data_IF_109757224454
#
_entry.id   IF_109757224454
#
_cell.length_a   1.000
_cell.length_b   1.000
_cell.length_c   1.000
_cell.angle_alpha   90.00
_cell.angle_beta   90.00
_cell.angle_gamma   90.00
#
_symmetry.space_group_name_H-M   'P 1'
#
loop_
_entity.id
_entity.type
_entity.pdbx_description
1 polymer ?
#
# COMPACT_ATOMS: atom_id res chain seq x y z
N UNK A 1 6.48 17.12 6.41
CA UNK A 1 5.84 18.08 5.25
C UNK A 1 4.71 18.74 6.06
N UNK A 2 3.91 18.12 6.76
CA UNK A 2 2.62 19.22 7.04
C UNK A 2 3.47 19.99 8.66
N UNK A 3 4.74 19.93 8.94
CA UNK A 3 5.15 21.12 9.79
C UNK A 3 5.59 22.02 9.10
N UNK A 4 6.49 21.31 7.95
CA UNK A 4 6.87 22.63 6.70
C UNK A 4 5.98 23.47 5.93
N UNK A 5 4.96 23.00 5.72
CA UNK A 5 4.04 23.85 5.47
C UNK A 5 2.98 24.88 6.45
N UNK A 6 3.18 24.03 8.05
CA UNK A 6 2.15 25.05 8.57
C UNK A 6 3.51 25.93 9.31
N UNK A 7 4.40 25.87 9.50
CA UNK A 7 5.29 27.14 9.64
C UNK A 7 5.21 27.26 11.18
N UNK A 8 5.12 28.49 11.65
CA UNK A 8 5.08 28.88 12.65
C UNK A 8 3.53 29.20 13.44
N UNK A 9 2.60 28.54 12.81
CA UNK A 9 1.27 28.68 12.62
C UNK A 9 1.10 28.26 14.65
N UNK A 10 0.78 29.56 15.16
CA UNK A 10 0.17 28.95 16.63
C UNK A 10 -1.42 28.73 16.56
N UNK A 11 -1.73 27.50 16.91
CA UNK A 11 -2.94 26.86 16.66
C UNK A 11 -3.90 27.36 18.40
N UNK A 12 -2.81 27.84 19.13
CA UNK A 12 -3.61 28.24 20.29
C UNK A 12 -4.34 29.53 20.05
N UNK A 13 -4.11 30.28 18.96
CA UNK A 13 -4.57 31.84 18.40
C UNK A 13 -6.40 31.22 17.63
N UNK A 14 -7.35 31.66 18.24
CA UNK A 14 -8.69 31.57 17.27
C UNK A 14 -7.93 32.37 15.72
N UNK A 15 -7.94 33.52 15.59
CA UNK A 15 -7.32 34.23 14.30
C UNK A 15 -6.38 32.58 13.31
N UNK A 16 -5.66 32.54 14.01
CA UNK A 16 -4.67 31.74 12.99
C UNK A 16 -5.84 30.33 12.28
N UNK A 17 -6.27 29.77 13.61
CA UNK A 17 -7.32 28.49 13.13
C UNK A 17 -8.06 28.53 12.65
N UNK A 18 -9.31 29.88 12.09
CA UNK A 18 -10.12 30.51 10.96
C UNK A 18 -9.22 30.51 9.70
N UNK A 19 -8.02 31.63 10.02
CA UNK A 19 -7.46 31.14 8.34
C UNK A 19 -7.10 30.40 7.97
N UNK A 20 -6.57 29.44 8.99
CA UNK A 20 -6.09 28.21 7.91
C UNK A 20 -7.32 27.12 7.76
N UNK A 21 -8.39 27.24 8.14
CA UNK A 21 -9.62 26.67 8.20
C UNK A 21 -10.23 27.20 7.13
N UNK A 22 -10.04 28.34 6.65
CA UNK A 22 -10.86 29.09 5.09
C UNK A 22 -10.34 28.67 4.04
N UNK A 23 -8.27 28.69 4.64
CA UNK A 23 -7.61 28.17 3.10
C UNK A 23 -7.74 26.94 2.87
N UNK A 24 -8.10 25.94 3.60
CA UNK A 24 -8.10 24.54 3.93
C UNK A 24 -9.90 24.25 2.93
N UNK A 25 -10.46 25.07 3.15
CA UNK A 25 -12.22 24.74 2.49
C UNK A 25 -11.93 25.80 0.86
N UNK A 26 -11.30 26.80 1.02
CA UNK A 26 -10.77 27.36 -0.76
C UNK A 26 -10.21 26.41 -1.55
N UNK A 27 -9.07 25.53 -0.94
CA UNK A 27 -8.53 24.57 -1.22
C UNK A 27 -9.51 23.25 -1.84
N UNK A 28 -10.70 23.48 -1.17
CA UNK A 28 -11.21 22.25 -1.80
C UNK A 28 -11.24 20.89 -0.85
N UNK A 29 -9.93 20.97 -0.04
CA UNK A 29 -9.62 19.95 0.67
C UNK A 29 -11.02 19.48 1.74
N UNK A 30 -11.27 20.12 1.75
CA UNK A 30 -12.50 19.26 2.87
C UNK A 30 -13.46 18.13 2.44
N UNK A 31 -13.72 18.47 1.16
CA UNK A 31 -14.46 17.60 0.34
C UNK A 31 -13.59 16.52 -0.07
N UNK A 32 -12.51 16.51 -0.43
CA UNK A 32 -11.35 15.81 -0.95
C UNK A 32 -11.58 15.03 0.92
N UNK A 33 -11.47 14.91 1.84
CA UNK A 33 -11.00 14.41 3.11
C UNK A 33 -13.03 13.74 3.07
N UNK A 34 -13.47 13.83 3.04
CA UNK A 34 -15.07 13.82 3.56
C UNK A 34 -15.26 12.36 2.40
N UNK A 35 -14.71 12.98 1.17
CA UNK A 35 -14.91 12.06 -0.02
C UNK A 35 -13.99 10.08 0.54
N UNK A 36 -12.39 10.57 0.94
CA UNK A 36 -11.57 10.01 1.12
C UNK A 36 -12.12 9.13 2.51
N UNK A 37 -12.71 9.95 3.45
CA UNK A 37 -13.31 9.06 4.90
C UNK A 37 -14.48 8.05 4.23
N UNK A 38 -15.80 8.24 3.27
CA UNK A 38 -16.30 7.28 3.11
C UNK A 38 -15.90 6.39 2.23
N UNK A 39 -14.87 6.93 1.86
CA UNK A 39 -14.19 5.39 1.12
C UNK A 39 -13.19 4.73 1.98
N UNK A 40 -12.89 5.44 3.22
CA UNK A 40 -12.01 4.53 4.00
C UNK A 40 -13.58 3.70 4.89
N UNK A 41 -14.52 4.17 4.68
CA UNK A 41 -15.67 3.59 5.76
C UNK A 41 -15.96 2.73 4.84
N UNK A 42 -16.28 2.79 3.39
CA UNK A 42 -16.67 1.57 2.69
C UNK A 42 -15.78 -0.30 2.90
N UNK A 43 -14.48 0.75 2.38
CA UNK A 43 -13.27 -0.40 2.43
C UNK A 43 -13.67 -0.86 3.88
N UNK A 44 -12.83 -0.13 4.85
CA UNK A 44 -13.03 -1.19 6.09
C UNK A 44 -14.45 -1.94 5.99
N UNK A 45 -15.62 -1.82 6.17
CA UNK A 45 -16.89 -2.94 5.71
C UNK A 45 -16.63 -3.80 5.13
N UNK A 46 -15.91 -3.38 3.96
CA UNK A 46 -15.61 -4.59 3.10
C UNK A 46 -14.18 -5.74 3.97
N UNK A 47 -13.51 -4.95 4.09
CA UNK A 47 -12.34 -5.47 4.89
C UNK A 47 -12.67 -6.76 6.30
N UNK A 48 -13.75 -6.03 6.90
CA UNK A 48 -14.61 -7.06 7.64
C UNK A 48 -15.30 -8.25 7.33
N UNK A 49 -15.82 -7.82 6.20
CA UNK A 49 -16.76 -8.83 5.46
C UNK A 49 -15.54 -10.12 4.98
N UNK A 50 -14.68 -9.60 4.19
CA UNK A 50 -13.56 -10.45 4.03
C UNK A 50 -13.20 -11.31 4.85
N UNK A 51 -12.58 -11.01 5.96
CA UNK A 51 -12.11 -11.57 7.30
C UNK A 51 -12.88 -12.87 7.66
N UNK A 52 -14.25 -12.37 7.81
CA UNK A 52 -15.52 -13.29 8.13
C UNK A 52 -16.24 -14.22 7.18
N UNK A 53 -15.89 -14.20 5.58
CA UNK A 53 -15.82 -15.51 5.10
C UNK A 53 -14.79 -16.17 4.81
N UNK A 54 -13.62 -16.03 5.74
CA UNK A 54 -12.89 -17.60 5.71
C UNK A 54 -12.36 -17.81 4.65
N UNK A 55 -11.99 -17.00 3.61
CA UNK A 55 -11.16 -16.95 2.25
C UNK A 55 -9.95 -16.65 2.84
N UNK A 56 -9.16 -17.67 2.58
CA UNK A 56 -7.88 -17.84 2.89
C UNK A 56 -6.93 -16.88 2.79
N UNK A 57 -5.65 -15.97 3.58
CA UNK A 57 -5.11 -15.53 2.86
C UNK A 57 -3.66 -15.62 2.48
N UNK A 58 -2.99 -15.63 1.96
CA UNK A 58 -2.10 -16.06 1.18
C UNK A 58 -0.69 -15.11 2.48
N UNK A 59 0.14 -16.33 3.06
CA UNK A 59 1.20 -15.19 4.16
C UNK A 59 2.51 -15.32 3.31
N UNK A 60 2.47 -15.48 2.49
CA UNK A 60 3.82 -15.42 1.53
C UNK A 60 3.67 -15.04 0.55
N UNK A 61 4.35 -14.49 -0.45
CA UNK A 61 4.22 -14.66 -2.36
C UNK A 61 4.47 -16.03 -2.94
N UNK A 62 3.71 -16.74 -4.01
CA UNK A 62 3.40 -18.01 -3.83
C UNK A 62 4.70 -18.10 -5.63
N UNK A 63 5.39 -19.29 -5.55
CA UNK A 63 6.12 -19.30 -6.76
C UNK A 63 5.83 -20.63 -7.51
N UNK A 64 5.85 -19.95 -8.49
CA UNK A 64 5.52 -20.81 -10.01
C UNK A 64 7.14 -21.50 -10.46
N UNK A 65 7.45 -23.23 -9.81
CA UNK A 65 8.58 -23.64 -9.94
C UNK A 65 9.34 -23.88 -11.29
N UNK A 66 8.28 -24.00 -12.14
CA UNK A 66 8.61 -23.97 -13.66
C UNK A 66 9.03 -22.55 -14.43
N UNK A 67 8.44 -21.57 -14.09
CA UNK A 67 9.30 -20.45 -14.10
C UNK A 67 10.10 -19.83 -13.33
N UNK A 68 10.78 -20.81 -12.21
CA UNK A 68 11.73 -19.89 -11.36
C UNK A 68 13.37 -20.87 -12.34
N UNK A 69 13.87 -19.63 -12.48
CA UNK A 69 15.46 -20.23 -12.84
C UNK A 69 16.27 -20.04 -12.11
N UNK A 70 15.91 -20.04 -10.67
CA UNK A 70 16.83 -19.83 -9.30
C UNK A 70 17.86 -19.06 -9.95
N UNK A 71 17.95 -17.86 -10.29
CA UNK A 71 18.89 -16.70 -10.11
C UNK A 71 18.87 -15.70 -9.08
N UNK A 72 18.85 -15.81 -7.85
CA UNK A 72 18.88 -16.08 -6.64
C UNK A 72 18.11 -14.12 -6.91
N UNK A 73 17.83 -13.50 -7.59
CA UNK A 73 17.34 -12.22 -7.47
C UNK A 73 16.97 -11.77 -6.17
N UNK A 74 15.43 -12.43 -5.98
CA UNK A 74 15.15 -12.51 -4.81
C UNK A 74 15.61 -13.02 -3.37
N UNK A 75 16.54 -14.12 -3.20
CA UNK A 75 17.14 -13.79 -1.98
C UNK A 75 18.03 -12.48 -1.82
N UNK A 76 18.73 -11.68 -2.89
CA UNK A 76 19.60 -10.44 -2.54
C UNK A 76 19.54 -9.49 -1.91
N UNK A 77 17.49 -9.16 -2.92
CA UNK A 77 16.45 -7.98 -2.67
C UNK A 77 15.36 -8.21 -1.85
N UNK A 78 15.70 -9.17 -0.94
CA UNK A 78 14.71 -9.47 0.17
C UNK A 78 15.25 -8.27 1.50
N UNK A 79 14.53 -7.59 1.84
CA UNK A 79 15.19 -6.51 2.86
C UNK A 79 15.24 -7.80 4.38
N UNK A 80 14.11 -8.64 4.35
CA UNK A 80 14.15 -9.24 5.75
C UNK A 80 14.82 -10.49 5.51
N UNK A 81 15.40 -11.10 4.71
CA UNK A 81 15.72 -12.66 4.66
C UNK A 81 15.61 -13.62 4.69
N UNK A 82 13.97 -13.25 4.64
CA UNK A 82 13.48 -14.48 4.45
C UNK A 82 13.00 -15.30 3.03
N UNK A 83 14.16 -15.18 2.40
CA UNK A 83 14.50 -15.97 1.24
C UNK A 83 15.84 -16.75 1.02
N UNK A 84 15.88 -17.91 1.46
CA UNK A 84 17.23 -18.71 1.28
C UNK A 84 17.80 -19.20 0.16
N UNK A 85 19.04 -18.66 -0.31
CA UNK A 85 19.93 -18.86 -1.46
C UNK A 85 20.03 -20.72 -1.31
N UNK A 86 19.40 -21.33 -2.68
CA UNK A 86 19.28 -22.54 -2.89
C UNK A 86 18.06 -23.12 -2.63
N UNK A 87 17.28 -22.42 -1.85
CA UNK A 87 15.61 -22.62 -1.32
C UNK A 87 14.68 -21.56 -2.15
N UNK A 88 15.12 -20.76 -3.23
CA UNK A 88 14.41 -19.99 -3.60
C UNK A 88 12.78 -19.53 -3.61
N UNK A 89 12.21 -21.18 -3.71
CA UNK A 89 11.14 -21.38 -3.88
C UNK A 89 10.25 -21.33 -2.87
N UNK A 90 11.14 -21.42 -1.57
CA UNK A 90 10.34 -21.27 -0.33
C UNK A 90 10.55 -19.81 0.35
N UNK A 91 9.43 -18.93 0.90
CA UNK A 91 9.71 -17.80 1.76
C UNK A 91 9.23 -18.54 3.15
N UNK A 92 10.44 -17.97 3.93
CA UNK A 92 9.80 -18.23 5.49
C UNK A 92 8.88 -16.92 5.82
N UNK A 93 7.69 -17.61 6.03
CA UNK A 93 6.62 -16.35 6.57
C UNK A 93 6.61 -15.53 7.80
N UNK A 94 7.52 -16.32 8.93
CA UNK A 94 8.02 -15.63 10.01
C UNK A 94 8.55 -14.38 9.64
N UNK A 95 9.27 -14.55 8.61
CA UNK A 95 10.46 -13.30 8.37
C UNK A 95 9.70 -11.98 7.55
N UNK A 96 8.63 -13.04 6.56
CA UNK A 96 8.40 -12.19 5.28
C UNK A 96 7.63 -11.00 5.84
N UNK A 97 7.72 -9.67 5.36
CA UNK A 97 7.44 -8.25 5.62
C UNK A 97 6.44 -8.21 4.62
N UNK A 98 5.85 -9.15 3.64
CA UNK A 98 5.11 -8.99 2.57
C UNK A 98 5.63 -7.52 1.89
N UNK A 99 6.69 -7.21 2.01
CA UNK A 99 7.01 -5.44 0.87
C UNK A 99 6.92 -5.85 -0.74
N UNK A 100 6.72 -7.30 -1.23
CA UNK A 100 7.00 -7.55 -2.32
C UNK A 100 7.91 -7.12 -3.28
N UNK A 101 9.18 -6.98 -2.87
CA UNK A 101 10.16 -6.51 -3.41
C UNK A 101 10.78 -7.95 -4.51
N UNK A 102 10.35 -9.04 -3.63
CA UNK A 102 10.95 -9.91 -4.41
C UNK A 102 9.65 -10.72 -6.11
N UNK A 103 8.90 -10.29 -5.84
CA UNK A 103 7.04 -10.34 -6.91
C UNK A 103 7.80 -9.27 -8.03
N UNK A 104 7.75 -8.01 -7.88
CA UNK A 104 8.09 -6.71 -8.53
C UNK A 104 9.20 -6.88 -9.46
N UNK A 105 10.28 -7.39 -8.92
CA UNK A 105 12.12 -7.46 -9.24
C UNK A 105 11.75 -8.87 -10.02
N UNK A 106 11.28 -9.80 -9.87
CA UNK A 106 11.51 -11.11 -10.79
C UNK A 106 11.57 -11.20 -11.94
N UNK A 107 12.46 -11.38 -12.24
CA UNK A 107 13.07 -10.92 -14.24
C UNK A 107 12.09 -12.37 -14.78
N UNK A 108 12.09 -13.22 -14.24
CA UNK A 108 10.96 -14.60 -15.10
C UNK A 108 9.60 -14.30 -14.83
N UNK A 109 9.36 -13.28 -13.91
CA UNK A 109 7.68 -13.11 -13.39
C UNK A 109 7.37 -14.38 -12.71
N UNK A 110 8.22 -15.09 -12.05
CA UNK A 110 7.76 -16.43 -11.28
C UNK A 110 7.08 -16.58 -9.98
N UNK A 111 7.07 -15.26 -9.59
CA UNK A 111 6.67 -14.51 -7.93
C UNK A 111 4.97 -13.89 -8.31
N UNK A 112 4.40 -14.15 -7.60
CA UNK A 112 3.02 -13.41 -7.41
C UNK A 112 2.44 -13.47 -5.80
N UNK A 113 1.77 -12.31 -5.76
CA UNK A 113 1.29 -12.11 -4.28
C UNK A 113 0.22 -11.61 -4.41
N UNK A 114 -1.01 -12.36 -5.41
CA UNK A 114 -2.17 -12.35 -5.34
C UNK A 114 -3.26 -12.53 -3.82
N UNK A 115 -3.83 -11.23 -3.70
CA UNK A 115 -4.44 -11.13 -2.25
C UNK A 115 -5.86 -10.94 -2.21
N UNK A 116 -7.28 -11.00 -2.21
CA UNK A 116 -8.19 -10.68 -2.13
C UNK A 116 -8.62 -9.31 -1.17
N UNK A 117 -7.39 -9.15 -0.60
CA UNK A 117 -7.48 -7.57 0.73
C UNK A 117 -6.68 -6.74 -0.96
N UNK A 118 -5.61 -6.58 -1.93
CA UNK A 118 -5.01 -6.05 -3.06
C UNK A 118 -6.26 -5.76 -3.86
N UNK A 119 -7.54 -6.47 -4.29
CA UNK A 119 -8.40 -6.58 -5.07
C UNK A 119 -9.70 -5.45 -4.18
N UNK A 120 -9.83 -5.75 -3.26
CA UNK A 120 -10.48 -4.74 -2.53
C UNK A 120 -9.98 -3.40 -2.13
N UNK A 121 -8.65 -3.15 -2.03
CA UNK A 121 -7.70 -2.29 -1.95
C UNK A 121 -8.13 -0.93 -3.33
N UNK A 122 -7.65 -2.08 -4.25
CA UNK A 122 -8.15 -1.59 -5.90
C UNK A 122 -8.82 -0.47 -6.30
N UNK A 123 -9.97 -1.77 -5.86
CA UNK A 123 -11.78 -1.13 -5.97
C UNK A 123 -12.08 -0.09 -5.47
N UNK A 124 -11.76 0.33 -4.41
CA UNK A 124 -11.98 1.28 -3.12
C UNK A 124 -11.16 2.63 -3.58
N UNK A 125 -9.66 2.75 -4.19
CA UNK A 125 -9.01 3.75 -4.07
C UNK A 125 -8.64 3.82 -5.78
N UNK A 126 -8.73 3.08 -6.40
CA UNK A 126 -8.55 3.34 -7.67
C UNK A 126 -8.69 4.53 -8.17
N UNK A 127 -7.85 5.41 -8.47
CA UNK A 127 -8.14 6.94 -8.51
C UNK A 127 -7.27 6.99 -10.17
N UNK A 128 -8.11 7.43 -10.90
CA UNK A 128 -7.21 7.19 -12.32
C UNK A 128 -6.38 8.86 -11.97
N UNK A 129 -5.08 8.52 -11.90
CA UNK A 129 -4.16 9.69 -12.12
C UNK A 129 -3.99 10.43 -13.54
N UNK A 130 -4.40 11.38 -13.22
CA UNK A 130 -4.10 12.11 -14.28
C UNK A 130 -3.23 12.63 -14.35
N UNK A 131 -2.19 12.43 -15.77
CA UNK A 131 -1.14 12.65 -16.01
C UNK A 131 -0.53 13.98 -15.30
N UNK A 132 0.10 14.16 -13.89
CA UNK A 132 0.19 15.82 -13.74
C UNK A 132 1.65 15.76 -13.89
N UNK A 133 2.26 16.04 -14.90
CA UNK A 133 3.77 16.69 -15.60
C UNK A 133 3.58 17.81 -14.77
N UNK A 134 4.57 17.61 -13.71
CA UNK A 134 5.98 18.24 -12.54
C UNK A 134 6.58 19.06 -13.68
N UNK A 135 6.31 20.46 -14.24
CA UNK A 135 7.20 21.21 -14.73
C UNK A 135 7.95 22.37 -13.69
#
# INVERSE_FOLDING_TARGET
WLQRLMGNINFSDYESRMYFDKSLRDAGIYERMEALGIRCKMFARRVVKLRKSGVPMPRTPQVDAERCTHCGYCVKHCPAGAIIKGDECNTVAEKCIKCCACVKGCPQKARTYDTPFAVLLSDCFKKQKEDRIIL
#
